data_IF_632659945484
#
_entry.id   IF_632659945484
#
_cell.length_a   1.000
_cell.length_b   1.000
_cell.length_c   1.000
_cell.angle_alpha   90.00
_cell.angle_beta   90.00
_cell.angle_gamma   90.00
#
_symmetry.space_group_name_H-M   'P 1'
#
loop_
_entity.id
_entity.type
_entity.pdbx_description
1 polymer ?
#
# COMPACT_ATOMS: atom_id res chain seq x y z
N UNK A 1 -4.50 -13.72 15.75
CA UNK A 1 -3.70 -14.08 14.06
C UNK A 1 -4.27 -15.39 13.69
N UNK A 2 -4.45 -14.83 12.03
CA UNK A 2 -5.03 -15.68 11.68
C UNK A 2 -4.51 -17.09 11.29
N UNK A 3 -5.32 -18.09 11.16
CA UNK A 3 -4.62 -19.85 10.55
C UNK A 3 -3.63 -19.71 9.60
N UNK A 4 -2.82 -19.60 9.30
CA UNK A 4 -1.30 -20.12 8.50
C UNK A 4 -2.34 -20.57 7.29
N UNK A 5 -2.76 -21.49 7.36
CA UNK A 5 -3.40 -21.71 5.84
C UNK A 5 -4.69 -20.73 5.41
N UNK A 6 -5.71 -20.28 6.34
CA UNK A 6 -5.91 -18.69 5.76
C UNK A 6 -5.23 -18.37 4.91
N UNK A 7 -4.24 -17.33 5.42
CA UNK A 7 -3.22 -16.82 5.31
C UNK A 7 -2.48 -17.14 3.51
N UNK A 8 -2.56 -18.53 3.43
CA UNK A 8 -2.00 -18.85 2.52
C UNK A 8 -2.55 -19.09 1.43
N UNK A 9 -4.11 -18.99 1.50
CA UNK A 9 -5.48 -19.10 0.42
C UNK A 9 -5.10 -17.59 -0.01
N UNK A 10 -5.45 -16.28 1.19
CA UNK A 10 -5.77 -15.16 0.92
C UNK A 10 -4.39 -14.76 0.08
N UNK A 11 -3.45 -14.84 0.16
CA UNK A 11 -2.24 -14.74 -0.59
C UNK A 11 -2.37 -15.31 -1.87
N UNK A 12 -2.71 -16.43 -2.30
CA UNK A 12 -2.97 -17.07 -3.36
C UNK A 12 -4.65 -16.32 -4.32
N UNK A 13 -5.43 -15.50 -3.83
CA UNK A 13 -6.92 -15.33 -4.56
C UNK A 13 -6.62 -13.89 -4.50
N UNK A 14 -5.42 -13.00 -4.04
CA UNK A 14 -5.24 -11.52 -4.09
C UNK A 14 -4.48 -11.64 -5.49
N UNK A 15 -4.82 -10.26 -6.27
CA UNK A 15 -3.98 -10.18 -7.45
C UNK A 15 -2.75 -9.40 -7.65
N UNK A 16 -2.72 -8.63 -6.52
CA UNK A 16 -1.68 -7.91 -5.82
C UNK A 16 -0.29 -9.21 -5.11
N UNK A 17 -0.63 -9.91 -4.39
CA UNK A 17 0.20 -11.34 -3.88
C UNK A 17 0.44 -12.02 -4.67
N UNK A 18 -0.28 -12.43 -5.98
CA UNK A 18 -0.29 -13.32 -6.89
C UNK A 18 0.74 -12.73 -8.22
N UNK A 19 0.37 -11.42 -8.17
CA UNK A 19 1.88 -11.11 -9.04
C UNK A 19 2.94 -10.77 -8.50
N UNK A 20 3.04 -10.94 -6.99
CA UNK A 20 4.46 -10.78 -7.01
C UNK A 20 5.38 -11.76 -6.88
N UNK A 21 4.26 -12.92 -6.41
CA UNK A 21 4.91 -14.50 -6.24
C UNK A 21 5.52 -14.96 -8.23
N UNK A 22 4.21 -14.37 -9.12
CA UNK A 22 4.57 -14.94 -10.08
C UNK A 22 5.79 -14.20 -11.11
N UNK A 23 6.09 -12.99 -10.40
CA UNK A 23 7.27 -12.38 -10.96
C UNK A 23 8.37 -12.69 -10.22
N UNK A 24 8.24 -13.69 -8.61
CA UNK A 24 9.02 -13.93 -7.96
C UNK A 24 10.00 -15.66 -8.82
N UNK A 25 8.63 -16.26 -8.99
CA UNK A 25 8.73 -17.73 -9.74
C UNK A 25 9.46 -17.53 -10.95
N UNK A 26 9.13 -16.64 -12.08
CA UNK A 26 10.07 -16.08 -12.97
C UNK A 26 11.34 -16.06 -13.02
N UNK A 27 11.50 -15.11 -11.50
CA UNK A 27 13.18 -14.57 -11.70
C UNK A 27 13.75 -16.38 -10.83
N UNK A 28 13.61 -17.26 -9.92
CA UNK A 28 13.74 -18.19 -9.91
C UNK A 28 13.67 -17.96 -8.62
N UNK A 29 13.48 -16.77 -7.55
CA UNK A 29 13.69 -16.79 -6.26
C UNK A 29 12.85 -18.06 -5.54
N UNK A 30 13.81 -18.51 -4.42
CA UNK A 30 13.11 -18.64 -3.54
C UNK A 30 12.84 -18.20 -1.99
N UNK A 31 12.44 -19.01 -1.12
CA UNK A 31 11.86 -18.59 0.03
C UNK A 31 12.97 -17.62 0.72
N UNK A 32 14.20 -17.61 0.93
CA UNK A 32 15.35 -17.60 1.28
C UNK A 32 15.41 -15.83 0.58
N UNK A 33 15.27 -15.80 -0.70
CA UNK A 33 15.54 -14.78 -1.65
C UNK A 33 14.43 -13.75 -1.07
N UNK A 34 13.38 -14.43 -0.68
CA UNK A 34 11.99 -13.24 -0.88
C UNK A 34 11.91 -13.02 0.69
N UNK A 35 12.69 -13.53 1.49
CA UNK A 35 12.65 -12.61 2.94
C UNK A 35 13.30 -11.28 3.14
N UNK A 36 14.06 -11.38 2.18
CA UNK A 36 14.60 -9.87 2.25
C UNK A 36 13.82 -8.82 1.84
N UNK A 37 13.64 -7.62 2.99
CA UNK A 37 12.52 -6.81 2.70
C UNK A 37 12.62 -6.10 1.38
N UNK A 38 13.89 -5.76 0.60
CA UNK A 38 14.02 -4.75 -0.38
C UNK A 38 13.88 -5.75 -1.59
N UNK A 39 14.17 -6.83 -1.64
CA UNK A 39 13.63 -7.35 -2.71
C UNK A 39 12.31 -8.09 -3.00
N UNK A 40 11.61 -8.33 -1.68
CA UNK A 40 9.74 -8.40 -1.92
C UNK A 40 9.07 -7.15 -2.35
N UNK A 41 9.68 -6.03 -1.67
CA UNK A 41 8.66 -4.70 -1.39
C UNK A 41 8.93 -4.23 -3.34
N UNK A 42 10.60 -4.76 -3.53
CA UNK A 42 10.45 -4.31 -5.64
C UNK A 42 9.82 -5.05 -6.28
N UNK A 43 9.70 -6.36 -5.80
CA UNK A 43 8.47 -7.16 -6.77
C UNK A 43 7.10 -6.60 -7.04
N UNK A 44 6.97 -6.10 -5.41
CA UNK A 44 5.23 -5.74 -5.29
C UNK A 44 5.09 -4.51 -6.08
N UNK A 45 6.18 -3.30 -5.95
CA UNK A 45 6.06 -2.41 -6.63
C UNK A 45 5.98 -2.58 -8.30
N UNK A 46 6.45 -3.39 -8.56
CA UNK A 46 6.48 -3.83 -10.22
C UNK A 46 5.41 -4.82 -10.89
N UNK A 47 4.54 -5.59 -9.84
CA UNK A 47 3.63 -6.18 -9.58
C UNK A 47 2.09 -5.36 -9.65
N UNK A 48 2.33 -4.11 -9.42
CA UNK A 48 1.33 -3.22 -8.95
C UNK A 48 1.28 -2.28 -10.57
N UNK A 49 2.78 -1.92 -10.85
CA UNK A 49 2.70 -1.25 -12.18
C UNK A 49 2.38 -2.02 -13.16
N UNK A 50 2.27 -3.58 -12.98
CA UNK A 50 1.49 -4.24 -14.12
C UNK A 50 0.24 -4.59 -14.05
N UNK A 51 -0.44 -4.21 -12.98
CA UNK A 51 -1.73 -4.14 -12.08
C UNK A 51 -2.54 -3.20 -12.36
N UNK A 52 -1.55 -1.64 -12.73
CA UNK A 52 -2.30 -0.93 -12.11
C UNK A 52 -3.36 -0.70 -13.29
N UNK A 53 -4.82 0.14 -12.98
CA UNK A 53 -6.04 0.08 -13.54
C UNK A 53 -5.80 1.04 -14.60
N UNK A 54 -5.12 2.09 -14.87
CA UNK A 54 -5.07 2.74 -16.06
C UNK A 54 -4.08 1.84 -17.02
N UNK A 55 -3.51 1.01 -16.66
CA UNK A 55 -2.42 0.39 -18.27
C UNK A 55 -3.55 -0.35 -18.67
N UNK A 56 -3.20 -0.59 -19.90
CA UNK A 56 -4.23 -1.58 -21.01
C UNK A 56 -3.79 -3.15 -20.75
N UNK A 57 -5.09 -3.29 -20.54
CA UNK A 57 -5.55 -5.39 -20.12
C UNK A 57 -4.71 -5.14 -18.46
N UNK A 58 -5.32 -4.36 -17.83
CA UNK A 58 -5.13 -4.97 -16.23
C UNK A 58 -5.77 -5.86 -15.78
N UNK A 59 -7.15 -5.76 -15.79
CA UNK A 59 -8.32 -6.79 -15.47
C UNK A 59 -7.90 -8.17 -16.07
N UNK A 60 -6.88 -8.36 -17.37
CA UNK A 60 -6.76 -9.57 -17.90
C UNK A 60 -5.48 -9.85 -17.11
N UNK A 61 -4.43 -9.30 -16.58
CA UNK A 61 -2.93 -8.77 -15.90
C UNK A 61 -3.75 -9.75 -14.52
N UNK A 62 -4.89 -8.84 -13.67
CA UNK A 62 -5.38 -9.46 -12.60
C UNK A 62 -5.85 -10.98 -12.51
N UNK A 63 -6.21 -11.58 -13.39
CA UNK A 63 -6.86 -12.43 -13.67
C UNK A 63 -5.88 -13.64 -13.96
N UNK A 64 -4.51 -13.17 -15.31
CA UNK A 64 -3.55 -13.87 -15.52
C UNK A 64 -2.73 -14.32 -13.94
N UNK A 65 -1.98 -13.50 -13.45
CA UNK A 65 -1.78 -13.56 -11.51
C UNK A 65 -2.29 -14.51 -11.12
N UNK A 66 -3.52 -14.65 -11.08
CA UNK A 66 -4.05 -15.85 -10.06
C UNK A 66 -4.39 -16.97 -10.65
N UNK A 67 -4.07 -17.42 -12.19
CA UNK A 67 -3.98 -18.45 -12.48
C UNK A 67 -2.25 -19.03 -12.67
N UNK A 68 -1.59 -17.95 -13.03
CA UNK A 68 0.05 -18.32 -12.67
C UNK A 68 0.61 -18.56 -11.35
N UNK A 69 -0.18 -17.91 -10.38
CA UNK A 69 0.28 -18.15 -8.77
C UNK A 69 -0.07 -19.59 -8.48
N UNK A 70 -0.92 -20.39 -9.15
CA UNK A 70 -1.21 -21.99 -8.47
C UNK A 70 -0.35 -22.73 -8.87
N UNK A 71 0.71 -22.82 -9.36
CA UNK A 71 1.88 -24.27 -9.30
C UNK A 71 2.53 -23.35 -8.51
N UNK A 72 2.79 -22.73 -7.59
CA UNK A 72 3.90 -21.61 -6.56
C UNK A 72 3.46 -21.89 -5.24
N UNK A 73 2.68 -22.50 -5.66
CA UNK A 73 1.76 -23.08 -3.73
C UNK A 73 2.34 -23.16 -2.89
N UNK A 74 3.77 -24.30 -3.43
CA UNK A 74 4.75 -24.50 -2.27
C UNK A 74 5.74 -23.15 -2.16
N UNK A 75 6.27 -22.09 -2.54
CA UNK A 75 6.54 -21.19 -2.90
C UNK A 75 6.14 -20.32 -1.63
N UNK A 76 4.84 -20.56 -2.14
CA UNK A 76 3.90 -19.39 -1.44
C UNK A 76 3.97 -19.51 -0.15
N UNK A 77 3.78 -20.76 0.05
CA UNK A 77 3.09 -21.34 1.33
C UNK A 77 4.65 -21.51 2.38
N UNK A 78 5.36 -21.05 2.19
CA UNK A 78 7.34 -21.49 2.48
C UNK A 78 7.24 -19.77 3.13
N UNK A 79 7.19 -18.72 2.03
CA UNK A 79 7.14 -17.84 2.38
C UNK A 79 6.48 -17.09 3.21
N UNK A 80 5.03 -17.18 3.21
CA UNK A 80 4.24 -16.46 4.13
C UNK A 80 3.99 -17.05 5.43
N UNK A 81 4.77 -18.45 5.79
CA UNK A 81 5.17 -19.36 7.15
C UNK A 81 6.05 -19.05 7.67
N UNK A 82 7.42 -18.31 7.15
CA UNK A 82 8.87 -17.69 7.42
C UNK A 82 8.54 -17.01 8.71
N UNK A 83 8.82 -16.91 9.80
CA UNK A 83 8.95 -16.05 10.43
C UNK A 83 9.88 -14.80 10.62
N UNK A 84 10.59 -14.67 9.45
CA UNK A 84 11.19 -13.61 8.88
C UNK A 84 10.66 -12.57 8.21
N UNK A 85 9.71 -13.12 8.00
CA UNK A 85 7.99 -12.47 7.12
C UNK A 85 7.22 -12.08 8.61
N UNK A 86 7.69 -11.86 9.55
CA UNK A 86 6.88 -11.42 10.50
C UNK A 86 6.16 -9.97 10.31
N UNK A 87 7.44 -9.25 9.39
CA UNK A 87 7.14 -8.06 9.43
C UNK A 87 6.13 -7.24 8.74
N UNK A 88 5.27 -8.39 7.73
CA UNK A 88 4.31 -7.89 6.88
C UNK A 88 3.21 -7.87 7.45
N UNK A 89 3.11 -8.40 8.68
CA UNK A 89 1.81 -8.03 9.29
C UNK A 89 1.96 -7.36 11.03
N UNK A 90 3.48 -6.83 10.83
CA UNK A 90 3.70 -5.80 11.96
C UNK A 90 2.80 -4.76 12.03
N UNK A 91 2.15 -4.32 13.44
CA UNK A 91 1.72 -2.84 13.23
C UNK A 91 2.99 -1.62 12.77
N UNK A 92 2.41 -0.72 12.75
CA UNK A 92 3.24 0.72 12.65
C UNK A 92 4.48 0.72 13.51
N UNK A 93 5.84 0.63 12.83
CA UNK A 93 6.94 1.03 13.63
C UNK A 93 6.97 2.63 13.97
N UNK A 94 6.81 3.01 15.08
CA UNK A 94 6.85 4.10 14.99
C UNK A 94 7.61 5.23 15.42
N UNK A 95 8.91 4.48 15.34
CA UNK A 95 10.17 5.20 15.31
C UNK A 95 11.20 5.11 14.19
N UNK A 96 10.40 4.88 12.64
CA UNK A 96 11.07 4.37 11.69
C UNK A 96 10.03 4.96 10.70
N UNK A 97 9.27 6.13 10.91
CA UNK A 97 8.38 6.19 10.01
C UNK A 97 8.99 6.88 8.75
N UNK A 98 9.27 6.85 7.44
CA UNK A 98 9.89 8.25 6.25
C UNK A 98 8.96 8.58 5.79
N UNK A 99 9.39 9.92 5.76
CA UNK A 99 8.39 11.18 4.83
C UNK A 99 9.15 11.55 3.40
N UNK A 100 8.91 11.02 2.58
CA UNK A 100 9.34 11.62 1.13
C UNK A 100 8.56 12.87 0.70
N UNK A 101 9.46 14.32 0.56
CA UNK A 101 9.11 15.48 0.23
C UNK A 101 10.07 15.77 -1.03
N UNK A 102 9.02 15.61 -2.23
CA UNK A 102 9.44 16.68 -3.70
C UNK A 102 9.21 17.72 -3.20
N UNK A 103 9.22 18.96 -4.12
CA UNK A 103 9.43 20.24 -4.05
C UNK A 103 7.70 20.95 -4.20
N UNK A 104 6.99 19.93 -4.45
CA UNK A 104 5.78 20.46 -4.77
C UNK A 104 4.55 19.57 -3.83
N UNK A 105 5.36 19.20 -3.08
CA UNK A 105 4.77 17.62 -2.23
C UNK A 105 4.34 17.96 -0.90
N UNK A 106 3.66 17.83 0.17
CA UNK A 106 3.03 18.31 1.49
C UNK A 106 4.07 18.15 2.14
N UNK A 107 4.28 18.94 3.00
CA UNK A 107 5.15 18.85 4.28
C UNK A 107 4.71 18.13 5.24
N UNK A 108 5.34 17.82 6.46
CA UNK A 108 4.75 17.34 7.35
C UNK A 108 3.90 18.84 8.53
N UNK A 109 4.08 19.76 7.96
CA UNK A 109 3.34 21.22 8.90
C UNK A 109 2.20 21.06 8.37
N UNK A 110 2.13 21.07 6.90
CA UNK A 110 0.97 21.33 5.77
C UNK A 110 -0.42 20.03 6.24
N UNK A 111 -0.10 19.42 7.08
CA UNK A 111 -1.28 18.20 7.55
C UNK A 111 -2.66 19.21 8.04
N UNK A 112 -3.40 18.84 7.25
CA UNK A 112 -4.90 19.21 7.68
C UNK A 112 -5.78 18.54 8.27
N UNK A 113 -6.49 17.88 9.13
CA UNK A 113 -7.38 17.59 9.68
C UNK A 113 -8.45 17.53 8.89
N UNK A 114 -9.23 16.33 7.92
CA UNK A 114 -10.08 16.41 6.93
C UNK A 114 -11.34 17.08 7.62
N UNK A 115 -12.29 17.69 7.10
CA UNK A 115 -12.86 18.34 7.22
C UNK A 115 -14.33 18.54 6.37
N UNK A 116 -15.88 18.03 7.05
CA UNK A 116 -16.82 17.69 5.68
C UNK A 116 -16.94 16.43 5.02
N UNK A 117 -17.63 16.42 4.07
CA UNK A 117 -18.21 14.97 3.30
C UNK A 117 -16.68 14.80 2.41
N UNK A 118 -16.77 13.68 1.66
CA UNK A 118 -15.68 13.63 1.11
C UNK A 118 -16.00 14.58 -0.55
N UNK A 119 -14.93 14.81 -1.19
CA UNK A 119 -14.92 15.46 -2.23
C UNK A 119 -14.83 14.26 -3.25
N UNK A 120 -15.05 14.72 -5.25
CA UNK A 120 -14.66 13.78 -5.79
C UNK A 120 -13.44 13.23 -5.65
N UNK A 121 -12.40 13.93 -5.17
CA UNK A 121 -10.58 13.16 -5.46
C UNK A 121 -10.81 12.65 -4.26
N UNK A 122 -11.05 12.62 -3.14
CA UNK A 122 -11.18 12.16 -2.19
C UNK A 122 -12.00 10.42 -1.80
N UNK A 123 -12.95 10.63 -2.55
CA UNK A 123 -13.69 9.41 -2.98
C UNK A 123 -13.01 8.39 -3.95
N UNK A 124 -12.64 8.79 -4.94
CA UNK A 124 -11.95 8.46 -6.18
C UNK A 124 -10.28 7.77 -5.56
N UNK A 125 -9.40 8.29 -4.90
CA UNK A 125 -8.20 8.29 -4.62
C UNK A 125 -8.29 7.68 -3.07
N UNK A 126 -9.51 7.53 -2.61
CA UNK A 126 -10.02 7.16 -1.36
C UNK A 126 -8.42 6.97 -0.19
N UNK A 127 -8.40 8.34 -0.14
CA UNK A 127 -7.82 8.85 0.77
C UNK A 127 -7.77 11.09 0.54
N UNK A 128 -7.72 11.76 1.69
CA UNK A 128 -7.86 12.87 1.89
C UNK A 128 -6.71 13.88 0.93
N UNK A 129 -7.43 15.20 0.51
CA UNK A 129 -6.78 15.48 -0.71
C UNK A 129 -5.62 16.38 -0.22
N UNK A 130 -5.23 16.50 0.83
CA UNK A 130 -4.14 17.07 1.89
C UNK A 130 -3.55 16.20 2.96
N UNK A 131 -3.25 14.75 2.43
CA UNK A 131 -2.75 14.05 3.83
C UNK A 131 -1.23 13.95 3.38
N UNK A 132 -0.44 13.59 4.51
CA UNK A 132 0.76 13.47 4.80
C UNK A 132 0.96 12.00 4.59
N UNK A 133 1.46 11.22 3.94
CA UNK A 133 2.34 10.00 4.02
C UNK A 133 3.45 9.71 3.98
N UNK A 134 3.65 8.56 5.20
CA UNK A 134 5.01 8.11 5.25
C UNK A 134 5.36 6.45 4.79
N UNK A 135 6.11 5.95 4.60
CA UNK A 135 6.21 4.20 4.72
C UNK A 135 7.08 3.93 5.64
N UNK A 136 6.77 2.62 6.18
CA UNK A 136 7.77 2.41 7.24
C UNK A 136 9.48 1.95 6.65
N UNK A 137 10.22 2.38 7.31
CA UNK A 137 12.18 1.69 6.89
C UNK A 137 11.69 0.43 7.21
N UNK A 138 12.49 -0.23 6.09
CA UNK A 138 12.86 -1.75 5.93
C UNK A 138 13.72 -2.29 6.84
N UNK A 139 13.53 -3.02 7.41
CA UNK A 139 15.39 -4.03 7.85
C UNK A 139 16.51 -4.03 7.11
N UNK A 140 17.07 -3.24 6.25
CA UNK A 140 17.52 -3.56 5.39
C UNK A 140 19.24 -3.25 5.51
N UNK A 141 19.95 -4.00 5.04
CA UNK A 141 21.59 -3.75 5.09
C UNK A 141 21.46 -2.04 4.90
N UNK A 142 22.89 -1.31 5.78
CA UNK A 142 23.08 -0.08 5.40
C UNK A 142 24.14 0.90 4.24
N UNK A 143 23.42 1.28 3.38
CA UNK A 143 23.24 1.34 1.66
C UNK A 143 22.57 0.74 0.84
N UNK A 144 21.38 0.07 1.21
CA UNK A 144 20.44 -0.26 0.11
C UNK A 144 19.96 0.94 -0.18
N UNK A 145 19.51 1.14 -1.45
CA UNK A 145 18.47 2.01 -2.00
C UNK A 145 16.92 1.82 -1.74
N UNK A 146 16.56 0.85 -1.49
CA UNK A 146 15.44 0.54 -1.19
C UNK A 146 15.09 0.22 0.75
N UNK A 147 14.85 1.04 0.72
CA UNK A 147 14.81 1.57 2.40
C UNK A 147 13.25 1.55 2.96
N UNK A 148 12.64 1.92 1.49
CA UNK A 148 10.73 1.78 2.44
C UNK A 148 10.36 1.38 1.29
N UNK A 149 8.61 0.85 1.04
CA UNK A 149 7.80 1.26 0.29
C UNK A 149 7.88 2.35 -0.68
N UNK A 150 7.85 3.69 0.06
CA UNK A 150 7.77 4.69 -1.04
C UNK A 150 9.26 4.82 -1.66
N UNK A 151 10.91 4.09 -1.39
CA UNK A 151 11.70 4.09 -1.91
C UNK A 151 11.65 3.54 -3.03
N UNK A 152 10.77 2.11 -3.34
CA UNK A 152 10.74 0.98 -4.35
C UNK A 152 10.07 1.91 -5.67
N UNK A 153 8.81 2.51 -4.92
CA UNK A 153 7.95 3.32 -5.94
C UNK A 153 8.87 4.19 -6.78
N UNK A 154 9.48 5.47 -6.30
CA UNK A 154 10.51 6.13 -6.77
C UNK A 154 11.85 5.43 -7.44
N UNK A 155 12.10 4.10 -7.26
CA UNK A 155 13.32 3.35 -7.83
C UNK A 155 12.51 2.81 -9.18
N UNK A 156 11.18 2.69 -9.36
CA UNK A 156 10.46 1.66 -10.73
C UNK A 156 9.44 2.64 -11.52
N UNK A 157 9.90 4.22 -10.77
CA UNK A 157 8.76 5.14 -11.37
C UNK A 157 7.44 4.73 -11.62
N UNK A 158 6.79 3.84 -10.65
CA UNK A 158 5.85 3.34 -10.48
C UNK A 158 4.71 4.61 -9.64
N UNK A 159 3.30 4.39 -9.82
CA UNK A 159 2.34 5.62 -9.43
C UNK A 159 2.23 6.87 -9.92
N UNK A 160 1.33 7.44 -8.97
CA UNK A 160 1.42 8.90 -9.56
C UNK A 160 1.81 10.15 -9.58
N UNK A 161 2.83 9.72 -8.59
CA UNK A 161 3.86 10.62 -8.44
C UNK A 161 4.98 10.99 -8.89
N UNK A 162 5.01 12.64 -9.41
CA UNK A 162 5.92 12.67 -10.48
C UNK A 162 6.89 13.80 -9.85
N UNK A 163 7.95 12.80 -9.35
CA UNK A 163 9.02 13.59 -8.09
C UNK A 163 9.85 14.35 -8.72
N UNK A 164 10.26 15.38 -8.14
CA UNK A 164 11.10 17.01 -8.52
C UNK A 164 12.57 16.31 -7.26
N UNK A 165 13.55 16.44 -8.13
CA UNK A 165 14.80 16.26 -7.61
C UNK A 165 15.69 17.65 -6.97
N UNK A 166 15.98 17.96 -6.24
CA UNK A 166 16.66 16.98 -5.19
C UNK A 166 15.19 17.00 -4.30
N UNK A 167 14.90 15.74 -3.36
CA UNK A 167 13.99 15.49 -2.59
C UNK A 167 14.43 15.25 -1.39
N UNK A 168 13.68 15.58 -0.21
CA UNK A 168 13.83 16.15 0.93
C UNK A 168 13.26 14.55 1.85
N UNK A 169 14.21 14.11 2.44
CA UNK A 169 13.73 13.15 3.66
C UNK A 169 13.92 13.23 5.40
N UNK A 170 12.82 12.63 5.59
CA UNK A 170 12.55 12.94 7.44
C UNK A 170 12.12 11.65 7.98
N UNK A 171 13.22 10.98 8.79
CA UNK A 171 12.18 10.55 9.51
C UNK A 171 11.95 10.84 10.68
N UNK A 172 10.44 10.47 10.80
CA UNK A 172 9.81 10.81 11.81
C UNK A 172 9.45 9.74 13.19
N UNK A 173 9.25 10.52 14.02
CA UNK A 173 9.20 9.23 15.35
C UNK A 173 7.83 9.69 15.93
N UNK A 174 6.56 8.55 15.74
CA UNK A 174 5.40 9.14 15.99
C UNK A 174 4.95 8.77 17.40
N UNK A 175 4.32 9.66 18.02
CA UNK A 175 3.62 10.06 19.20
C UNK A 175 3.49 8.44 19.61
N UNK A 176 3.42 8.00 21.15
CA UNK A 176 3.56 6.47 21.84
C UNK A 176 1.38 6.67 21.72
N UNK A 177 1.21 7.98 21.82
CA UNK A 177 -0.65 7.74 22.04
C UNK A 177 -1.19 7.99 20.46
N UNK A 178 -0.65 8.56 19.50
CA UNK A 178 -1.34 7.88 18.60
C UNK A 178 -2.12 7.02 18.18
N UNK A 179 -3.40 7.33 17.60
CA UNK A 179 -4.22 6.27 17.46
C UNK A 179 -4.62 5.68 16.18
N UNK A 180 -3.67 4.71 15.90
CA UNK A 180 -3.82 4.13 14.11
C UNK A 180 -4.84 3.42 13.93
N UNK A 181 -5.32 3.06 12.86
CA UNK A 181 -5.73 2.14 12.77
C UNK A 181 -4.89 0.81 11.03
N UNK A 182 -5.28 -0.09 11.76
CA UNK A 182 -4.75 -0.90 11.06
C UNK A 182 -5.19 -1.50 9.90
N UNK A 183 -4.80 -1.54 8.48
CA UNK A 183 -5.61 -2.53 7.46
C UNK A 183 -4.80 -3.76 7.33
N UNK A 184 -5.05 -4.73 7.88
CA UNK A 184 -4.59 -6.01 6.99
C UNK A 184 -4.67 -6.96 6.08
N UNK A 185 -6.10 -6.47 6.17
CA UNK A 185 -7.00 -7.02 4.96
C UNK A 185 -8.52 -6.94 3.91
N UNK A 186 -8.93 -7.00 3.46
CA UNK A 186 -10.11 -6.69 2.61
C UNK A 186 -10.74 -6.23 3.50
N UNK A 187 -11.45 -7.08 5.04
CA UNK A 187 -12.43 -7.24 5.91
C UNK A 187 -11.97 -5.55 6.81
N UNK A 188 -10.68 -5.29 6.87
CA UNK A 188 -10.56 -4.28 7.61
C UNK A 188 -10.73 -3.21 7.03
N UNK A 189 -10.00 -3.23 6.00
CA UNK A 189 -10.33 -2.28 4.63
C UNK A 189 -12.21 -1.55 4.81
N UNK A 190 -12.96 -2.68 4.58
CA UNK A 190 -14.45 -2.88 4.57
C UNK A 190 -14.91 -1.92 6.09
N UNK A 191 -14.44 -2.72 6.92
CA UNK A 191 -14.86 -1.94 8.08
C UNK A 191 -14.36 -0.63 8.39
N UNK A 192 -13.42 -0.04 7.99
CA UNK A 192 -13.07 1.22 7.85
C UNK A 192 -14.43 2.50 7.03
N UNK A 193 -14.33 1.29 6.23
CA UNK A 193 -15.67 1.93 5.30
C UNK A 193 -17.13 2.16 5.55
N UNK A 194 -17.47 1.27 6.39
CA UNK A 194 -18.80 1.26 6.29
C UNK A 194 -18.71 1.80 8.15
N UNK A 195 -18.00 2.03 8.71
CA UNK A 195 -17.49 2.84 10.42
C UNK A 195 -17.79 3.69 9.36
N UNK A 196 -17.18 4.83 9.01
CA UNK A 196 -17.14 6.36 8.53
C UNK A 196 -17.53 6.76 7.31
N UNK A 197 -18.42 5.59 6.71
CA UNK A 197 -18.80 6.27 5.43
C UNK A 197 -20.24 7.19 6.01
N UNK A 198 -20.46 8.56 5.53
CA UNK A 198 -21.84 9.11 5.91
C UNK A 198 -22.73 8.24 4.68
N UNK A 199 -23.99 8.01 5.20
CA UNK A 199 -25.14 7.23 4.46
C UNK A 199 -25.38 8.07 3.25
N UNK A 200 -25.53 9.71 3.87
CA UNK A 200 -25.77 10.51 2.74
C UNK A 200 -24.67 10.89 1.63
N UNK A 201 -23.76 10.29 1.40
CA UNK A 201 -22.67 10.24 0.14
C UNK A 201 -22.90 9.74 -0.64
N UNK A 202 -23.30 9.55 -2.09
CA UNK A 202 -23.38 9.08 -2.71
C UNK A 202 -22.29 8.00 -2.98
N UNK A 203 -22.57 6.67 -3.24
CA UNK A 203 -21.65 5.35 -3.85
C UNK A 203 -21.50 5.54 -5.27
N UNK A 204 -21.20 6.86 -6.01
CA UNK A 204 -20.33 6.85 -7.09
C UNK A 204 -19.56 5.90 -7.26
N UNK A 205 -19.38 4.18 -7.79
CA UNK A 205 -18.00 3.71 -8.52
C UNK A 205 -17.40 5.05 -9.76
N UNK A 206 -16.10 5.44 -9.47
CA UNK A 206 -16.16 5.92 -10.86
C UNK A 206 -16.34 4.62 -12.22
N UNK A 207 -16.89 5.65 -12.81
CA UNK A 207 -17.43 4.37 -14.53
C UNK A 207 -16.04 4.30 -15.07
N UNK A 208 -15.21 5.09 -14.74
CA UNK A 208 -13.99 4.95 -15.78
C UNK A 208 -12.79 3.56 -15.50
N UNK A 209 -12.99 3.48 -14.11
CA UNK A 209 -12.09 2.64 -12.70
C UNK A 209 -13.12 1.48 -13.56
N UNK A 210 -14.10 1.47 -13.55
CA UNK A 210 -14.93 -0.14 -13.66
C UNK A 210 -14.82 -0.53 -15.30
N UNK A 211 -15.08 0.55 -16.18
CA UNK A 211 -15.19 -0.11 -17.80
C UNK A 211 -13.77 -0.14 -18.17
N UNK A 212 -12.58 0.70 -17.77
CA UNK A 212 -11.17 0.49 -18.69
C UNK A 212 -10.65 -1.16 -17.29
N UNK A 213 -10.84 -1.53 -16.05
CA UNK A 213 -10.30 -2.11 -14.99
C UNK A 213 -11.08 -3.42 -14.60
N UNK A 214 -12.44 -3.39 -14.95
CA UNK A 214 -13.06 -3.74 -14.50
C UNK A 214 -13.37 -3.89 -12.87
N UNK A 215 -12.94 -2.51 -11.94
CA UNK A 215 -12.61 -2.82 -10.92
C UNK A 215 -14.15 -1.83 -10.16
N UNK A 216 -14.69 -1.99 -9.33
CA UNK A 216 -15.78 -1.50 -8.36
C UNK A 216 -15.45 -1.31 -7.00
N UNK A 217 -14.75 0.15 -6.81
CA UNK A 217 -14.25 0.54 -5.68
C UNK A 217 -15.45 1.02 -4.66
N UNK A 218 -16.40 1.14 -4.62
CA UNK A 218 -17.60 1.29 -3.62
C UNK A 218 -17.39 2.79 -2.98
N UNK A 219 -18.16 2.93 -2.05
CA UNK A 219 -17.38 4.30 -1.01
C UNK A 219 -16.09 4.43 -0.76
N UNK A 220 -15.59 5.45 -0.46
CA UNK A 220 -14.77 5.91 0.77
C UNK A 220 -14.49 6.41 2.07
N UNK A 221 -13.95 6.02 3.13
CA UNK A 221 -14.28 6.94 4.02
C UNK A 221 -14.00 7.88 4.44
N UNK A 222 -15.50 8.52 4.90
CA UNK A 222 -15.34 9.56 5.15
C UNK A 222 -14.17 10.39 6.02
N UNK A 223 -13.12 10.72 5.38
CA UNK A 223 -12.28 10.89 6.50
C UNK A 223 -12.16 12.01 7.21
N UNK A 224 -13.12 13.04 7.79
CA UNK A 224 -13.24 13.83 9.17
C UNK A 224 -13.78 12.99 9.58
N UNK A 225 -14.63 12.04 9.68
CA UNK A 225 -15.34 11.09 10.64
C UNK A 225 -14.25 10.33 11.28
N UNK A 226 -13.39 10.00 10.25
CA UNK A 226 -12.51 8.67 11.10
C UNK A 226 -11.24 9.27 11.62
N UNK A 227 -11.14 10.57 10.68
CA UNK A 227 -10.12 11.81 11.88
C UNK A 227 -10.01 11.55 13.40
N UNK A 228 -11.93 11.74 13.68
CA UNK A 228 -12.57 11.72 14.59
C UNK A 228 -11.56 10.74 16.12
N UNK A 229 -11.22 9.28 15.08
CA UNK A 229 -11.29 8.34 15.97
C UNK A 229 -9.88 7.84 15.67
N UNK A 230 -9.54 8.55 15.20
CA UNK A 230 -8.19 7.86 14.15
C UNK A 230 -7.01 9.24 14.15
N UNK A 231 -5.73 9.26 14.43
CA UNK A 231 -4.84 9.89 14.21
C UNK A 231 -3.94 9.49 12.76
N UNK A 232 -4.14 8.18 12.67
CA UNK A 232 -3.72 7.97 11.16
C UNK A 232 -4.84 6.34 10.74
N UNK A 233 -4.25 5.93 9.44
CA UNK A 233 -4.82 4.79 8.87
C UNK A 233 -2.98 4.18 8.48
N UNK A 234 -2.94 3.39 8.77
CA UNK A 234 -1.57 2.37 8.14
C UNK A 234 -2.34 1.22 7.31
N UNK A 235 -1.68 0.99 6.13
CA UNK A 235 -2.01 -0.02 5.59
C UNK A 235 -0.64 -1.32 5.24
N UNK A 236 -0.74 -1.84 6.14
CA UNK A 236 0.00 -3.04 6.47
C UNK A 236 1.05 -3.74 5.23
N UNK A 237 2.72 -3.66 5.01
CA UNK A 237 2.45 -4.74 3.64
C UNK A 237 1.65 -5.87 3.58
N UNK A 238 1.08 -6.55 4.15
CA UNK A 238 0.10 -7.66 4.15
C UNK A 238 -1.20 -7.35 3.78
N UNK A 239 -1.21 -6.08 4.36
CA UNK A 239 -2.82 -5.42 3.68
C UNK A 239 -2.58 -5.17 2.42
N UNK A 240 -1.98 -4.42 1.70
CA UNK A 240 -1.06 -3.89 0.74
C UNK A 240 -1.69 -5.40 -0.24
N UNK A 241 -0.64 -6.70 -0.38
CA UNK A 241 -0.62 -7.65 -0.59
C UNK A 241 -2.30 -8.34 -1.10
N UNK A 242 -2.91 -8.09 0.06
CA UNK A 242 -3.99 -8.94 0.19
C UNK A 242 -5.38 -8.00 -0.12
N UNK A 243 -5.56 -6.79 -0.17
CA UNK A 243 -6.21 -6.09 -0.01
C UNK A 243 -6.40 -5.16 -1.26
N UNK A 244 -5.33 -5.31 -1.76
CA UNK A 244 -5.55 -3.96 -3.32
C UNK A 244 -5.78 -5.01 -4.33
N UNK A 245 -7.10 -4.61 -4.98
CA UNK A 245 -8.18 -4.68 -5.78
C UNK A 245 -8.76 -6.16 -5.27
N UNK A 246 -8.98 -6.04 -4.20
CA UNK A 246 -9.63 -7.20 -3.95
C UNK A 246 -11.33 -7.44 -3.07
N UNK A 247 -12.03 -6.98 -3.60
CA UNK A 247 -13.72 -6.87 -3.18
C UNK A 247 -13.71 -7.57 -2.04
N UNK A 248 -14.47 -6.43 -1.03
CA UNK A 248 -15.22 -7.04 0.07
C UNK A 248 -16.10 -6.65 -0.18
N UNK A 249 -17.39 -7.53 -0.12
CA UNK A 249 -18.78 -7.81 -0.56
C UNK A 249 -19.89 -8.38 1.10
N UNK A 250 -20.38 -7.25 1.09
CA UNK A 250 -21.64 -7.62 2.45
C UNK A 250 -22.91 -7.69 1.66
N UNK A 251 -24.42 -7.81 2.28
CA UNK A 251 -25.68 -7.79 1.37
C UNK A 251 -25.74 -6.45 0.12
N UNK A 252 -25.61 -5.43 0.92
CA UNK A 252 -25.69 -3.84 0.68
C UNK A 252 -24.62 -3.20 -0.06
N UNK A 253 -23.43 -3.47 0.35
CA UNK A 253 -22.25 -3.40 -0.22
C UNK A 253 -20.72 -3.92 -0.32
N UNK A 254 -20.44 -3.14 -1.64
CA UNK A 254 -18.78 -3.63 -1.81
C UNK A 254 -17.64 -2.50 -1.63
N UNK A 255 -16.46 -2.96 -1.11
CA UNK A 255 -15.50 -1.88 -0.77
C UNK A 255 -14.12 -2.66 -1.58
N UNK A 256 -13.91 -1.82 -2.04
CA UNK A 256 -12.53 -2.53 -2.95
C UNK A 256 -11.57 -1.19 -2.84
N UNK A 257 -10.16 -1.60 -2.16
CA UNK A 257 -8.76 -1.04 -2.24
C UNK A 257 -8.16 -0.51 -3.22
N UNK A 258 -8.33 0.49 -4.38
CA UNK A 258 -7.56 0.28 -5.38
C UNK A 258 -6.09 1.17 -5.61
N UNK A 259 -6.17 2.09 -5.33
CA UNK A 259 -5.22 3.74 -5.43
C UNK A 259 -4.16 3.59 -4.40
N UNK A 260 -3.93 3.23 -3.30
CA UNK A 260 -2.82 2.78 -2.74
C UNK A 260 -1.54 1.89 -2.97
N UNK A 261 -0.42 2.35 -3.23
CA UNK A 261 0.69 2.45 -3.85
C UNK A 261 2.08 1.32 -3.07
N UNK A 262 1.62 1.35 -2.18
CA UNK A 262 3.15 0.88 -1.59
C UNK A 262 2.57 0.39 0.16
N UNK A 263 3.04 -0.08 1.29
CA UNK A 263 2.79 -0.15 2.78
C UNK A 263 3.01 1.44 3.06
N UNK A 264 1.87 1.53 3.89
CA UNK A 264 1.88 3.03 3.70
C UNK A 264 0.95 3.75 4.81
N UNK A 265 1.09 4.87 5.83
CA UNK A 265 0.65 5.09 6.84
C UNK A 265 -0.01 6.71 6.26
N UNK A 266 -1.22 6.80 6.60
CA UNK A 266 -1.55 7.97 5.96
C UNK A 266 -2.04 9.12 6.85
N UNK A 267 -1.69 10.21 7.18
CA UNK A 267 -2.04 10.72 8.30
C UNK A 267 -3.09 12.07 8.07
N UNK A 268 -4.11 11.40 9.45
CA UNK A 268 -5.27 12.33 9.32
C UNK A 268 -4.70 13.62 10.45
N UNK A 269 -3.85 13.46 11.45
CA UNK A 269 -3.71 14.21 12.37
C UNK A 269 -2.07 14.31 12.53
N UNK A 270 -1.76 15.61 13.11
CA UNK A 270 -0.44 15.52 13.15
C UNK A 270 0.14 14.80 14.73
N UNK A 271 0.32 13.92 14.38
CA UNK A 271 0.99 13.33 15.64
C UNK A 271 2.53 12.01 15.75
N UNK A 272 3.46 13.36 15.41
CA UNK A 272 4.79 13.06 15.52
C UNK A 272 5.12 13.62 16.67
N UNK A 273 6.62 13.07 17.37
CA UNK A 273 6.99 13.66 18.65
C UNK A 273 8.24 14.43 18.25
N UNK A 274 9.05 13.52 17.12
CA UNK A 274 10.38 13.69 16.56
C UNK A 274 10.42 14.19 14.75
N UNK A 275 11.52 14.41 14.34
CA UNK A 275 11.51 14.52 13.00
C UNK A 275 13.80 14.39 12.99
N UNK A 276 13.98 13.84 12.50
CA UNK A 276 15.16 13.49 11.74
C UNK A 276 15.53 14.02 10.37
N UNK A 277 16.14 14.91 9.69
CA UNK A 277 16.49 15.20 8.60
C UNK A 277 17.47 14.09 8.12
N UNK A 278 17.30 13.37 6.99
CA UNK A 278 17.94 12.62 6.40
C UNK A 278 18.85 12.99 5.14
N UNK A 279 20.13 12.54 4.82
CA UNK A 279 20.28 13.52 3.04
C UNK A 279 19.38 13.42 2.60
N UNK A 280 19.11 14.28 0.79
CA UNK A 280 18.34 14.31 0.20
C UNK A 280 18.61 13.44 -0.78
N UNK A 281 17.00 12.75 -1.70
CA UNK A 281 17.65 12.03 -2.83
C UNK A 281 18.05 13.09 -3.61
N UNK A 282 19.01 12.73 -4.36
CA UNK A 282 19.33 13.87 -5.36
C UNK A 282 18.69 12.92 -6.90
N UNK A 283 18.71 11.83 -7.36
CA UNK A 283 18.42 10.95 -7.97
C UNK A 283 17.17 10.03 -7.31
N UNK A 284 16.69 9.46 -8.34
CA UNK A 284 16.25 7.93 -7.86
C UNK A 284 16.79 6.75 -7.25
N UNK A 285 16.11 6.23 -5.90
CA UNK A 285 17.44 5.20 -5.57
C UNK A 285 17.11 4.21 -6.93
N UNK A 286 18.26 3.59 -6.56
CA UNK A 286 19.16 2.41 -7.67
C UNK A 286 17.97 1.17 -7.55
N UNK A 287 17.55 1.04 -9.06
CA UNK A 287 16.43 -0.43 -8.96
C UNK A 287 17.21 -1.73 -8.87
N UNK A 288 17.01 -2.19 -8.02
CA UNK A 288 17.52 -3.71 -8.05
C UNK A 288 16.74 -4.43 -9.47
N UNK A 289 17.61 -4.00 -10.37
CA UNK A 289 17.84 -4.72 -11.91
C UNK A 289 16.28 -5.13 -11.96
N UNK A 290 16.49 -4.58 -13.46
CA UNK A 290 14.87 -3.97 -14.42
C UNK A 290 14.48 -5.87 -14.46
N UNK A 291 13.45 -6.14 -13.10
CA UNK A 291 12.56 -7.57 -13.61
C UNK A 291 11.43 -7.57 -14.63
N UNK A 292 11.63 -8.85 -15.04
CA UNK A 292 10.91 -9.09 -15.97
C UNK A 292 9.42 -8.65 -16.05
N UNK A 293 8.61 -8.70 -16.67
CA UNK A 293 7.14 -7.83 -16.27
C UNK A 293 5.92 -9.29 -16.64
N UNK A 294 4.87 -9.28 -15.80
CA UNK A 294 3.93 -10.07 -16.09
C UNK A 294 3.41 -10.19 -17.08
#
# INVERSE_FOLDING_TARGET
MADPRTRVDDFMRAPMAAAMFVLAGRQGFDADRLAEPATVTALTTTAQHDLNPWYRDAAAERTRALTLVRPLHDLVTKVVTDPRNAWWSAPLDRHTQLLLTGRDDRRRDDLRVPTGPNDGWETYAQRPAHAVITSTELPVATGDPIRSGAHAELSHGVGDWDPVYPMRQERLTVSPTARVYEVNSPEDWHHLVLRHTDTTTPTFSDENLRDTAGLEHGPAPTWSTAATEHDAVHLTFTGLLTTLYVPHTTANVTTTLWSWSYESTLWLRQAFDAATTLDDLLEPPGAHADGPRL
#
